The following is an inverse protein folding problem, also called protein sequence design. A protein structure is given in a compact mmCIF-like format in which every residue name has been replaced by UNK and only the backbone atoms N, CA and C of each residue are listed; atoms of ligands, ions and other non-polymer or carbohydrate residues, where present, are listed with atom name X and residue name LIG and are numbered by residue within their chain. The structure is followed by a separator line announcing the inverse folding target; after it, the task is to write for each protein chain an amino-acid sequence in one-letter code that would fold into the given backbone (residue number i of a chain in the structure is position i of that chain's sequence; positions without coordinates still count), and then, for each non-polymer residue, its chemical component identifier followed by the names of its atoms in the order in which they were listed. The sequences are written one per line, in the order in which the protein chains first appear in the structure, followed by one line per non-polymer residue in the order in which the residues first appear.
data_IF_891419853204
#
_entry.id   IF_891419853204
#
_cell.length_a   1.000
_cell.length_b   1.000
_cell.length_c   1.000
_cell.angle_alpha   90.00
_cell.angle_beta   90.00
_cell.angle_gamma   90.00
#
_symmetry.space_group_name_H-M   'P 1'
#
loop_
_entity.id
_entity.type
_entity.pdbx_description
1 polymer ?
#
# COMPACT_ATOMS: atom_id res chain seq x y z
N UNK A 1 -16.55 -1.17 -33.20
CA UNK A 1 -17.17 -2.85 -33.03
C UNK A 1 -15.59 -3.20 -32.46
N UNK A 2 -14.93 -2.45 -31.79
CA UNK A 2 -13.64 -3.00 -31.28
C UNK A 2 -13.29 -2.37 -29.61
N UNK A 3 -13.98 -1.83 -29.20
CA UNK A 3 -13.91 -1.07 -27.97
C UNK A 3 -14.29 -2.12 -26.62
N UNK A 4 -15.67 -2.59 -26.56
CA UNK A 4 -15.94 -3.64 -25.49
C UNK A 4 -14.89 -4.70 -25.32
N UNK A 5 -13.77 -5.88 -26.70
CA UNK A 5 -13.61 -6.86 -26.64
C UNK A 5 -12.40 -6.27 -25.60
N UNK A 6 -11.43 -5.21 -25.85
CA UNK A 6 -9.96 -4.94 -25.29
C UNK A 6 -10.05 -4.15 -23.88
N UNK A 7 -11.54 -3.69 -23.43
CA UNK A 7 -11.01 -3.29 -21.90
C UNK A 7 -11.31 -4.19 -20.35
N UNK A 8 -11.87 -5.07 -21.07
CA UNK A 8 -11.17 -6.38 -19.98
C UNK A 8 -10.02 -7.06 -20.26
N UNK A 9 -9.43 -7.10 -20.85
CA UNK A 9 -7.67 -7.50 -21.37
C UNK A 9 -6.93 -6.11 -20.68
N UNK A 10 -7.46 -5.10 -20.72
CA UNK A 10 -6.71 -4.19 -20.66
C UNK A 10 -6.71 -3.62 -19.08
N UNK A 11 -7.99 -3.98 -18.62
CA UNK A 11 -8.21 -3.81 -17.03
C UNK A 11 -7.27 -5.00 -16.55
N UNK A 12 -7.35 -6.11 -16.60
CA UNK A 12 -6.52 -7.34 -16.47
C UNK A 12 -5.11 -7.46 -16.74
N UNK A 13 -4.34 -6.73 -17.37
CA UNK A 13 -3.15 -6.79 -17.78
C UNK A 13 -2.59 -5.49 -16.94
N UNK A 14 -3.77 -4.39 -16.79
CA UNK A 14 -2.78 -3.69 -15.34
C UNK A 14 -3.02 -3.91 -14.23
N UNK A 15 -4.16 -5.01 -13.75
CA UNK A 15 -3.93 -5.28 -12.68
C UNK A 15 -2.27 -6.87 -12.15
N UNK A 16 -2.95 -7.18 -13.29
CA UNK A 16 -1.59 -8.30 -13.18
C UNK A 16 -0.05 -7.37 -13.23
N UNK A 17 0.27 -6.18 -13.97
CA UNK A 17 1.37 -5.55 -14.07
C UNK A 17 1.53 -4.69 -12.48
N UNK A 18 0.49 -4.23 -12.44
CA UNK A 18 0.39 -4.09 -10.54
C UNK A 18 1.07 -5.07 -9.73
N UNK A 19 0.50 -5.99 -9.89
CA UNK A 19 1.00 -7.43 -8.74
C UNK A 19 1.84 -7.96 -8.89
N UNK A 20 2.43 -8.21 -10.06
CA UNK A 20 4.01 -8.50 -10.23
C UNK A 20 4.98 -7.35 -9.96
N UNK A 21 4.59 -6.02 -10.12
CA UNK A 21 5.70 -5.14 -9.48
C UNK A 21 5.50 -5.16 -8.31
N UNK A 22 4.94 -5.39 -7.54
CA UNK A 22 4.37 -5.10 -5.73
C UNK A 22 4.95 -6.45 -5.59
N UNK A 23 4.78 -7.67 -5.91
CA UNK A 23 5.35 -8.93 -5.63
C UNK A 23 7.08 -9.00 -5.92
N UNK A 24 7.39 -8.75 -7.07
CA UNK A 24 8.62 -8.71 -7.93
C UNK A 24 9.55 -7.93 -7.13
N UNK A 25 9.04 -6.88 -7.06
CA UNK A 25 9.49 -5.71 -6.96
C UNK A 25 9.85 -5.19 -5.45
N UNK A 26 8.67 -5.02 -5.04
CA UNK A 26 8.66 -4.12 -3.68
C UNK A 26 9.06 -5.15 -2.82
N UNK A 27 8.44 -6.61 -2.81
CA UNK A 27 9.09 -7.39 -1.49
C UNK A 27 10.05 -7.66 -1.62
N UNK A 28 10.48 -7.94 -2.75
CA UNK A 28 12.34 -8.17 -2.72
C UNK A 28 13.00 -6.90 -2.11
N UNK A 29 12.61 -5.49 -2.53
CA UNK A 29 13.32 -4.71 -1.42
C UNK A 29 12.96 -4.02 -0.08
N UNK A 30 12.07 -4.91 0.04
CA UNK A 30 11.53 -5.02 1.66
C UNK A 30 12.36 -6.23 2.32
N UNK A 31 12.49 -7.56 1.64
CA UNK A 31 13.22 -8.34 1.95
C UNK A 31 15.26 -7.85 2.82
N UNK A 32 15.17 -8.39 4.15
CA UNK A 32 16.06 -8.26 4.47
C UNK A 32 16.60 -7.31 5.06
N UNK A 33 15.72 -6.11 5.34
CA UNK A 33 16.02 -4.48 5.97
C UNK A 33 16.08 -4.70 7.07
N UNK A 34 16.76 -3.88 7.99
CA UNK A 34 16.35 -3.46 9.40
C UNK A 34 15.05 -3.31 9.94
N UNK A 35 14.77 -3.02 10.92
CA UNK A 35 13.31 -2.46 11.06
C UNK A 35 13.33 -1.17 11.28
N UNK A 36 14.11 -0.19 11.18
CA UNK A 36 14.23 1.61 10.62
C UNK A 36 14.12 1.55 9.64
N UNK A 37 15.31 0.55 8.39
CA UNK A 37 15.28 1.21 6.64
C UNK A 37 14.35 0.15 6.33
N UNK A 38 13.35 -0.56 6.84
CA UNK A 38 12.03 -0.98 6.14
C UNK A 38 10.84 0.00 6.33
N UNK A 39 11.21 0.72 7.72
CA UNK A 39 9.72 2.28 7.22
C UNK A 39 10.14 2.71 6.30
N UNK A 40 11.23 3.40 6.36
CA UNK A 40 12.00 4.64 5.82
C UNK A 40 11.70 4.05 4.22
N UNK A 41 12.27 2.84 3.95
CA UNK A 41 12.15 2.11 2.39
C UNK A 41 10.66 2.18 1.89
N UNK A 42 9.64 1.38 2.95
CA UNK A 42 8.09 1.68 2.63
C UNK A 42 7.67 3.28 2.90
N UNK A 43 7.84 3.89 3.35
CA UNK A 43 7.14 5.18 3.00
C UNK A 43 7.81 5.53 1.28
N UNK A 44 8.70 5.06 1.33
CA UNK A 44 9.27 5.65 -0.06
C UNK A 44 8.83 4.96 -1.42
N UNK A 45 8.53 3.71 -1.10
CA UNK A 45 7.74 2.74 -1.84
C UNK A 45 6.03 3.33 -1.99
N UNK A 46 5.46 3.38 -0.70
CA UNK A 46 4.44 4.47 -0.82
C UNK A 46 4.22 5.50 -1.73
N UNK A 47 5.10 6.55 -1.08
CA UNK A 47 5.02 7.84 -1.90
C UNK A 47 5.10 7.52 -3.80
N UNK A 48 6.11 6.76 -3.67
CA UNK A 48 5.87 6.57 -5.47
C UNK A 48 5.09 5.86 -6.05
N UNK A 49 4.44 4.81 -5.11
CA UNK A 49 3.19 3.62 -5.67
C UNK A 49 1.74 4.91 -5.74
N UNK A 50 1.80 5.86 -4.84
CA UNK A 50 0.77 6.61 -4.53
C UNK A 50 0.62 7.80 -6.18
N UNK A 51 1.71 7.83 -5.78
CA UNK A 51 2.13 9.02 -7.53
C UNK A 51 1.66 8.20 -8.31
N UNK A 52 1.86 7.07 -8.62
CA UNK A 52 1.57 6.18 -10.05
C UNK A 52 0.04 6.00 -9.88
N UNK A 53 -0.64 5.29 -8.61
CA UNK A 53 -2.01 4.93 -8.51
C UNK A 53 -2.63 6.33 -8.65
N UNK A 54 -2.33 7.94 -8.65
CA UNK A 54 -2.93 8.86 -9.53
C UNK A 54 -2.83 8.83 -11.24
N UNK A 55 -1.19 8.69 -11.55
CA UNK A 55 -0.95 8.95 -13.14
C UNK A 55 -1.70 7.96 -13.80
N UNK A 56 -1.79 6.33 -13.26
CA UNK A 56 -1.81 5.34 -14.73
C UNK A 56 -3.61 5.46 -14.76
N UNK A 57 -4.71 5.53 -13.65
CA UNK A 57 -6.09 6.05 -14.56
C UNK A 57 -6.02 7.65 -14.83
N UNK A 58 -5.30 8.67 -14.80
CA UNK A 58 -5.20 9.50 -15.63
C UNK A 58 -5.06 9.53 -17.29
N UNK A 59 -4.16 8.21 -17.61
CA UNK A 59 -3.77 7.96 -18.38
C UNK A 59 -5.22 6.62 -19.11
N UNK A 60 -5.42 5.83 -18.16
CA UNK A 60 -6.59 5.12 -18.44
C UNK A 60 -7.93 5.95 -18.37
N UNK A 61 -8.24 6.57 -18.20
CA UNK A 61 -9.53 7.57 -18.25
C UNK A 61 -10.59 7.23 -18.62
N UNK A 62 -10.50 7.12 -19.95
CA UNK A 62 -11.93 6.18 -20.86
C UNK A 62 -12.01 4.92 -19.89
N UNK A 63 -10.85 3.99 -19.73
CA UNK A 63 -11.76 2.70 -19.22
C UNK A 63 -11.66 2.47 -17.82
N UNK A 64 -11.72 4.09 -17.05
CA UNK A 64 -12.11 3.95 -15.53
C UNK A 64 -13.31 4.68 -15.37
N UNK A 65 -13.71 5.84 -17.00
CA UNK A 65 -14.92 6.69 -16.40
C UNK A 65 -16.09 5.76 -17.49
N UNK A 66 -15.65 4.92 -18.68
CA UNK A 66 -16.45 4.25 -19.11
C UNK A 66 -16.78 2.76 -19.01
N UNK A 67 -16.10 2.36 -19.01
CA UNK A 67 -15.51 0.47 -19.17
C UNK A 67 -16.08 0.31 -17.60
N UNK A 68 -15.38 0.45 -16.36
CA UNK A 68 -15.37 0.48 -15.30
C UNK A 68 -16.86 0.69 -14.55
N UNK A 69 -17.27 1.75 -15.02
CA UNK A 69 -19.04 1.86 -14.63
C UNK A 69 -19.76 0.52 -15.51
N UNK A 70 -19.92 0.83 -17.00
CA UNK A 70 -20.42 -0.28 -17.02
C UNK A 70 -20.26 -1.76 -16.54
N UNK A 71 -19.38 -2.17 -16.46
CA UNK A 71 -19.04 -3.44 -16.17
C UNK A 71 -19.20 -3.80 -14.62
N UNK A 72 -19.54 -2.42 -13.83
CA UNK A 72 -19.62 -2.36 -12.08
C UNK A 72 -18.14 -2.75 -11.50
N UNK A 73 -17.30 -2.80 -12.11
CA UNK A 73 -15.76 -3.05 -12.02
C UNK A 73 -15.07 -2.14 -10.68
N UNK A 74 -14.14 -2.31 -9.84
CA UNK A 74 -13.64 -1.43 -8.85
C UNK A 74 -12.95 -0.64 -9.76
N UNK A 75 -12.86 1.18 -9.36
CA UNK A 75 -11.66 1.80 -10.26
C UNK A 75 -10.46 1.37 -10.08
N UNK A 76 -9.05 1.44 -10.96
CA UNK A 76 -7.98 1.28 -10.77
C UNK A 76 -7.37 2.27 -9.50
N UNK A 77 -7.59 2.77 -9.05
CA UNK A 77 -7.10 3.61 -7.74
C UNK A 77 -7.42 2.79 -6.59
N UNK A 78 -9.13 1.86 -6.63
CA UNK A 78 -8.80 1.38 -5.44
C UNK A 78 -8.62 -0.14 -5.97
N UNK A 79 -7.95 -0.46 -6.64
CA UNK A 79 -7.50 -1.79 -7.00
C UNK A 79 -6.18 -1.77 -7.14
N UNK A 80 -5.45 -0.48 -6.99
CA UNK A 80 -4.34 -0.34 -6.88
C UNK A 80 -3.93 -0.62 -5.12
N UNK A 81 -4.79 0.07 -4.47
CA UNK A 81 -4.83 0.63 -2.97
C UNK A 81 -5.01 -1.23 -2.38
N UNK A 82 -6.00 -1.68 -2.75
CA UNK A 82 -6.18 -3.50 -2.05
C UNK A 82 -5.27 -4.06 -2.65
N UNK A 83 -4.68 -4.13 -3.72
CA UNK A 83 -3.54 -5.11 -4.28
C UNK A 83 -2.30 -4.83 -3.26
N UNK A 84 -2.25 -3.41 -3.07
CA UNK A 84 -1.23 -3.05 -2.16
C UNK A 84 -1.34 -3.33 -0.99
N UNK A 85 -2.25 -3.48 -0.01
CA UNK A 85 -3.11 -3.59 1.19
C UNK A 85 -2.57 -5.33 1.71
N UNK A 86 -3.26 -6.02 0.70
CA UNK A 86 -3.42 -7.47 0.20
C UNK A 86 -2.01 -8.06 0.28
N UNK A 87 -1.13 -7.87 -0.80
CA UNK A 87 0.35 -8.18 -0.69
C UNK A 87 1.55 -7.59 -0.57
N UNK A 88 1.27 -6.45 -0.39
CA UNK A 88 2.29 -5.74 0.91
C UNK A 88 2.35 -5.83 2.57
N UNK A 89 1.07 -5.29 3.16
CA UNK A 89 1.22 -4.84 4.32
C UNK A 89 0.16 -6.11 5.20
N UNK A 90 -0.68 -6.58 4.56
CA UNK A 90 -1.21 -8.06 5.33
C UNK A 90 -0.63 -9.17 4.55
N UNK A 91 0.55 -9.40 3.58
CA UNK A 91 1.34 -10.27 3.44
C UNK A 91 2.22 -10.94 4.63
N UNK A 92 1.84 -12.22 4.98
CA UNK A 92 2.32 -13.10 6.27
C UNK A 92 3.54 -12.51 6.80
N UNK A 93 4.38 -12.40 5.85
CA UNK A 93 6.36 -12.22 6.35
C UNK A 93 6.41 -11.17 6.40
N UNK A 94 5.23 -9.65 5.88
CA UNK A 94 5.68 -8.86 5.66
C UNK A 94 5.08 -7.98 6.74
N UNK A 95 4.02 -8.53 7.53
CA UNK A 95 3.15 -8.13 7.96
C UNK A 95 3.91 -8.10 9.51
N UNK A 96 4.41 -9.49 9.92
CA UNK A 96 4.95 -9.57 10.96
C UNK A 96 6.27 -8.46 11.24
N UNK A 97 7.03 -8.28 10.50
CA UNK A 97 8.19 -7.58 10.09
C UNK A 97 7.70 -5.90 10.01
N UNK A 98 6.72 -5.34 9.50
CA UNK A 98 5.84 -4.25 10.02
C UNK A 98 5.72 -4.30 11.34
N UNK A 99 4.68 -5.27 12.10
CA UNK A 99 4.28 -4.78 13.60
C UNK A 99 5.92 -4.84 14.39
N UNK A 100 6.62 -5.92 13.82
CA UNK A 100 7.91 -5.67 14.86
C UNK A 100 8.48 -4.54 14.60
N UNK A 101 8.72 -3.47 13.71
CA UNK A 101 9.33 -2.71 13.20
C UNK A 101 8.71 -1.33 13.95
N UNK A 102 7.41 -1.03 13.49
CA UNK A 102 6.43 -0.46 14.38
C UNK A 102 6.39 -0.11 15.91
N UNK A 103 6.56 -1.43 16.02
CA UNK A 103 6.80 -1.60 17.98
C UNK A 103 8.37 -1.19 18.37
N UNK A 104 8.94 -1.68 17.66
CA UNK A 104 10.71 -0.89 17.81
C UNK A 104 10.48 0.57 17.69
N UNK A 105 10.00 0.78 16.85
CA UNK A 105 9.93 2.76 16.93
C UNK A 105 9.22 3.12 17.90
N UNK A 106 8.21 2.84 18.38
CA UNK A 106 7.54 3.21 19.66
C UNK A 106 8.45 3.00 20.40
N UNK A 107 8.86 1.94 21.10
CA UNK A 107 9.63 1.73 22.29
C UNK A 107 11.15 2.91 22.11
N UNK A 108 11.27 2.99 21.21
CA UNK A 108 12.89 4.19 21.18
C UNK A 108 11.87 5.72 20.86
N UNK A 109 10.58 5.69 20.59
CA UNK A 109 10.49 6.96 20.92
C UNK A 109 10.33 7.11 22.52
N UNK A 110 9.37 5.84 23.28
CA UNK A 110 9.01 5.72 24.68
C UNK A 110 10.59 6.21 25.54
N UNK A 111 12.21 6.13 24.26
CA UNK A 111 13.22 5.76 25.49
C UNK A 111 13.68 6.90 25.38
N UNK A 112 12.77 8.26 24.58
CA UNK A 112 13.24 9.72 24.36
C UNK A 112 14.54 9.66 23.22
N UNK A 113 14.31 8.54 22.30
CA UNK A 113 15.13 8.86 21.11
C UNK A 113 13.96 9.80 19.91
N UNK A 114 15.56 10.97 19.41
CA UNK A 114 14.53 11.47 18.54
C UNK A 114 14.30 10.73 17.17
N UNK A 115 13.04 10.63 16.91
CA UNK A 115 12.80 9.77 15.71
C UNK A 115 11.96 10.97 15.14
N UNK A 116 12.04 10.70 13.44
CA UNK A 116 11.47 11.31 12.84
C UNK A 116 10.04 11.07 12.83
N UNK A 117 9.23 12.08 13.50
CA UNK A 117 7.87 11.61 13.50
C UNK A 117 7.18 12.20 12.34
N UNK A 118 7.80 12.67 11.40
CA UNK A 118 7.28 12.86 10.21
C UNK A 118 6.76 11.09 9.53
N UNK A 119 8.37 10.70 9.56
CA UNK A 119 7.59 8.98 8.61
C UNK A 119 6.42 7.79 9.75
N UNK A 120 6.52 8.47 10.67
CA UNK A 120 5.47 8.13 11.58
C UNK A 120 4.15 8.27 11.21
N UNK A 121 3.92 9.74 10.63
CA UNK A 121 2.56 10.02 10.50
C UNK A 121 2.12 9.88 9.09
N UNK A 122 3.32 9.86 7.68
CA UNK A 122 3.12 9.34 6.70
C UNK A 122 2.90 8.11 6.86
N UNK A 123 3.19 6.96 7.74
CA UNK A 123 3.00 5.19 7.56
C UNK A 123 1.34 5.26 8.32
N UNK A 124 1.42 6.36 9.31
CA UNK A 124 0.47 6.17 10.15
C UNK A 124 -1.52 6.88 8.90
N UNK A 125 -0.80 8.22 8.18
CA UNK A 125 -1.57 8.22 6.90
C UNK A 125 -2.08 7.38 5.55
N UNK A 126 -0.50 6.68 5.14
CA UNK A 126 -0.64 5.39 4.33
C UNK A 126 -1.80 4.39 4.81
N UNK A 127 -1.56 3.81 6.42
CA UNK A 127 -2.53 3.02 6.86
C UNK A 127 -4.00 3.23 6.73
N UNK A 128 -4.23 4.55 7.00
CA UNK A 128 -6.12 4.96 6.91
C UNK A 128 -6.08 5.08 5.66
N UNK A 129 -5.33 5.59 4.60
CA UNK A 129 -5.49 5.27 3.35
C UNK A 129 -6.32 3.73 2.37
N UNK A 130 -5.07 2.99 3.09
CA UNK A 130 -5.22 1.80 2.79
C UNK A 130 -6.81 1.31 3.76
N UNK A 131 -7.46 1.64 4.05
CA UNK A 131 -8.44 1.21 5.40
C UNK A 131 -8.36 0.25 6.09
N UNK A 132 -7.06 -0.21 6.72
CA UNK A 132 -6.19 -1.07 7.38
C UNK A 132 -7.14 -1.31 8.67
N UNK A 133 -8.10 -2.04 8.56
CA UNK A 133 -9.17 -2.30 9.88
C UNK A 133 -8.37 -2.44 11.34
N UNK A 134 -8.93 -1.63 12.48
CA UNK A 134 -8.11 -2.39 13.88
C UNK A 134 -7.60 -3.43 13.75
N UNK A 135 -8.66 -4.53 13.61
CA UNK A 135 -8.76 -5.71 13.34
C UNK A 135 -7.34 -6.21 13.40
N UNK A 136 -6.46 -5.80 11.85
CA UNK A 136 -5.91 -6.56 10.91
C UNK A 136 -4.50 -5.72 12.12
N UNK A 137 -4.09 -5.48 13.12
CA UNK A 137 -3.05 -5.37 13.70
C UNK A 137 -3.44 -5.70 14.75
N UNK A 138 -2.00 -6.84 15.03
CA UNK A 138 -2.22 -8.02 16.58
C UNK A 138 -2.48 -6.97 17.84
N UNK A 139 -1.95 -5.65 18.04
CA UNK A 139 -1.71 -5.03 18.92
C UNK A 139 -2.31 -3.62 18.97
N UNK A 140 -3.03 -3.73 20.13
CA UNK A 140 -3.95 -2.33 20.86
C UNK A 140 -3.30 -1.19 20.79
N UNK A 141 -1.83 -1.22 21.34
CA UNK A 141 -0.89 -0.03 21.73
C UNK A 141 -0.72 0.45 19.94
N UNK A 142 -0.54 -0.41 18.99
CA UNK A 142 -0.33 0.15 17.68
C UNK A 142 -1.20 1.02 17.23
N UNK A 143 -2.87 0.20 17.30
CA UNK A 143 -3.99 0.87 16.90
C UNK A 143 -4.14 2.11 17.63
N UNK A 144 -3.70 2.49 19.01
CA UNK A 144 -4.26 3.32 19.60
C UNK A 144 -2.81 4.46 19.33
N UNK A 145 -2.13 4.30 18.83
CA UNK A 145 -0.79 5.34 18.51
C UNK A 145 -1.06 6.32 17.03
N UNK A 146 -1.64 5.06 16.60
CA UNK A 146 -1.56 5.70 14.62
C UNK A 146 -3.33 6.14 14.28
N UNK A 147 -4.42 5.75 15.26
CA UNK A 147 -5.42 6.30 15.02
C UNK A 147 -6.03 7.31 16.09
N UNK A 148 -5.34 8.32 16.45
CA UNK A 148 -5.50 9.53 17.25
C UNK A 148 -6.55 10.40 16.21
#
# INVERSE_FOLDING_TARGET
MVLHKHGQTLYENTRELILEHLVEKVRRRLAGLSSTDFLVTLKQIWNDYERSMVMIPCILMYMDRVYVLEQKLEPVCDLGLRLFRENIILFSTTRQYFNNALREMMTRERHGEILDRTTINDICLMLTKLKINKADFYDEDLQTWCLQ
#
